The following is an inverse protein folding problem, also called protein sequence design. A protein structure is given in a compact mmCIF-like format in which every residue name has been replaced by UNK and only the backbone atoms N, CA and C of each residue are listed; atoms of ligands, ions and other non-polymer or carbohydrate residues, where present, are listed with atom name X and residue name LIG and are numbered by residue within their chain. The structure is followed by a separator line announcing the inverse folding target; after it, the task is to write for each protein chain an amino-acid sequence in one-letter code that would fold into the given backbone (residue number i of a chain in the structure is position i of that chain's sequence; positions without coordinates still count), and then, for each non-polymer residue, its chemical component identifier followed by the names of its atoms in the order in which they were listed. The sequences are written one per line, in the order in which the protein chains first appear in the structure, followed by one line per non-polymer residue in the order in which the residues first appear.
data_IF_038559077227
#
_entry.id   IF_038559077227
#
_cell.length_a   1.000
_cell.length_b   1.000
_cell.length_c   1.000
_cell.angle_alpha   90.00
_cell.angle_beta   90.00
_cell.angle_gamma   90.00
#
_symmetry.space_group_name_H-M   'P 1'
#
loop_
_entity.id
_entity.type
_entity.pdbx_description
1 polymer ?
#
# COMPACT_ATOMS: atom_id res chain seq x y z
N UNK A 1 8.28 13.96 19.35
CA UNK A 1 8.39 14.80 18.10
C UNK A 1 8.24 13.35 16.91
N UNK A 2 7.29 12.63 16.98
CA UNK A 2 7.17 11.16 17.12
C UNK A 2 6.61 10.32 15.85
N UNK A 3 5.52 11.30 14.98
CA UNK A 3 4.72 10.87 14.14
C UNK A 3 4.36 11.08 13.01
N UNK A 4 5.17 12.17 11.95
CA UNK A 4 5.04 12.91 11.23
C UNK A 4 5.45 12.27 9.71
N UNK A 5 6.79 11.65 9.62
CA UNK A 5 7.44 10.88 8.28
C UNK A 5 6.38 9.43 8.22
N UNK A 6 5.26 9.25 9.40
CA UNK A 6 4.88 8.07 8.74
C UNK A 6 3.32 8.34 8.63
N UNK A 7 2.85 8.91 8.65
CA UNK A 7 1.44 9.91 8.38
C UNK A 7 1.83 10.33 6.46
N UNK A 8 2.81 10.22 6.62
CA UNK A 8 3.76 10.57 4.94
C UNK A 8 3.26 9.23 4.33
N UNK A 9 3.62 8.48 4.89
CA UNK A 9 4.05 7.10 4.33
C UNK A 9 2.70 6.32 4.00
N UNK A 10 1.94 6.40 5.03
CA UNK A 10 0.51 5.91 4.88
C UNK A 10 -0.31 6.90 4.08
N UNK A 11 -0.05 7.74 4.16
CA UNK A 11 -1.24 8.61 3.28
C UNK A 11 -0.45 9.06 1.84
N UNK A 12 0.78 8.19 1.28
CA UNK A 12 0.75 8.41 0.12
C UNK A 12 0.05 6.99 -0.36
N UNK A 13 0.50 6.19 0.30
CA UNK A 13 -0.55 5.05 0.16
C UNK A 13 -1.81 5.06 -0.09
N UNK A 14 -2.26 5.74 0.92
CA UNK A 14 -3.81 6.26 0.99
C UNK A 14 -4.09 7.26 -0.16
N UNK A 15 -3.13 8.13 -0.91
CA UNK A 15 -3.21 8.91 -1.90
C UNK A 15 -3.28 7.94 -2.89
N UNK A 16 -2.36 7.42 -3.21
CA UNK A 16 -2.61 5.81 -4.34
C UNK A 16 -3.91 5.30 -3.85
N UNK A 17 -4.52 4.76 -3.14
CA UNK A 17 -6.16 4.15 -2.88
C UNK A 17 -6.82 5.52 -3.43
N UNK A 18 -6.89 7.01 -3.02
CA UNK A 18 -8.20 7.86 -3.52
C UNK A 18 -7.87 7.81 -5.18
N UNK A 19 -6.82 8.15 -5.49
CA UNK A 19 -5.96 8.32 -6.83
C UNK A 19 -6.82 7.29 -7.80
N UNK A 20 -6.41 5.85 -7.71
CA UNK A 20 -6.50 4.83 -8.09
C UNK A 20 -8.26 4.37 -8.18
N UNK A 21 -8.97 4.54 -7.21
CA UNK A 21 -10.41 4.85 -6.84
C UNK A 21 -10.57 6.31 -7.68
N UNK A 22 -10.30 7.39 -7.96
CA UNK A 22 -10.72 8.15 -8.57
C UNK A 22 -10.84 7.69 -10.18
N UNK A 23 -9.61 7.34 -10.59
CA UNK A 23 -9.49 6.99 -11.74
C UNK A 23 -10.24 5.92 -12.22
N UNK A 24 -10.70 4.94 -11.65
CA UNK A 24 -12.00 4.18 -11.39
C UNK A 24 -14.04 4.71 -11.61
N UNK A 25 -13.80 5.97 -11.16
CA UNK A 25 -14.85 6.68 -11.15
C UNK A 25 -15.08 7.29 -12.04
N UNK A 26 -13.85 7.83 -12.91
CA UNK A 26 -14.18 8.77 -14.07
C UNK A 26 -14.30 7.72 -15.27
N UNK A 27 -13.65 6.34 -15.27
CA UNK A 27 -13.86 5.43 -16.02
C UNK A 27 -15.10 4.55 -16.13
N UNK A 28 -15.52 5.08 -14.88
CA UNK A 28 -17.71 4.15 -15.17
C UNK A 28 -17.71 5.35 -15.55
N UNK A 29 -17.75 6.66 -15.31
CA UNK A 29 -18.76 7.72 -15.60
C UNK A 29 -18.51 7.90 -17.05
N UNK A 30 -17.42 7.40 -18.00
CA UNK A 30 -17.11 7.83 -19.20
C UNK A 30 -17.27 6.51 -19.97
N UNK A 31 -17.68 5.24 -19.41
CA UNK A 31 -18.38 4.33 -19.97
C UNK A 31 -19.67 4.27 -19.82
N UNK A 32 -20.34 4.84 -19.17
CA UNK A 32 -21.69 5.06 -19.08
C UNK A 32 -21.92 6.37 -19.91
N UNK A 33 -20.97 7.25 -20.19
CA UNK A 33 -21.74 8.74 -21.23
C UNK A 33 -21.49 7.90 -22.76
N UNK A 34 -19.99 6.77 -22.52
CA UNK A 34 -20.09 6.01 -24.20
C UNK A 34 -21.09 5.01 -24.78
N UNK A 35 -21.87 4.20 -23.39
CA UNK A 35 -22.94 3.15 -23.64
C UNK A 35 -24.31 4.18 -23.07
N UNK A 36 -24.48 4.76 -24.42
CA UNK A 36 -26.48 5.94 -24.79
C UNK A 36 -26.65 4.41 -24.94
N UNK A 37 -27.79 3.78 -24.03
CA UNK A 37 -28.55 2.64 -24.19
C UNK A 37 -29.74 2.97 -23.02
N UNK A 38 -31.11 3.55 -23.05
CA UNK A 38 -31.75 3.74 -22.12
C UNK A 38 -32.45 2.48 -22.14
N UNK A 39 -32.67 2.16 -20.62
CA UNK A 39 -33.63 1.88 -19.96
C UNK A 39 -34.19 1.87 -18.44
N UNK A 40 -35.30 2.34 -19.18
CA UNK A 40 -36.65 2.58 -18.31
C UNK A 40 -36.73 1.26 -17.62
N UNK A 41 -36.64 1.39 -16.61
CA UNK A 41 -37.16 0.25 -15.71
C UNK A 41 -37.75 0.80 -14.03
N UNK A 42 -38.90 1.41 -14.54
CA UNK A 42 -39.72 1.51 -12.94
C UNK A 42 -40.09 0.24 -12.05
N UNK A 43 -39.40 0.68 -10.97
CA UNK A 43 -39.74 -0.72 -9.67
C UNK A 43 -40.34 0.47 -8.70
N UNK A 44 -41.64 -0.46 -8.28
CA UNK A 44 -42.71 0.02 -7.58
C UNK A 44 -42.63 0.56 -6.24
N UNK A 45 -42.53 1.36 -5.43
CA UNK A 45 -42.71 1.81 -4.18
C UNK A 45 -44.29 1.20 -3.65
N UNK A 46 -44.06 -0.09 -2.64
CA UNK A 46 -44.89 -0.53 -1.74
C UNK A 46 -44.35 0.21 -0.58
N UNK A 47 -45.47 1.10 0.53
CA UNK A 47 -45.05 1.67 1.86
C UNK A 47 -45.74 0.65 2.64
N UNK A 48 -45.49 0.20 3.36
CA UNK A 48 -46.25 0.05 4.96
C UNK A 48 -44.92 0.67 5.84
N UNK A 49 -46.05 1.61 6.40
CA UNK A 49 -46.09 2.25 7.53
C UNK A 49 -46.39 1.73 9.08
N UNK A 50 -46.02 1.65 9.93
CA UNK A 50 -45.78 1.48 11.51
C UNK A 50 -45.34 2.93 12.39
N UNK A 51 -46.32 3.32 13.10
CA UNK A 51 -46.05 4.39 13.55
C UNK A 51 -45.92 3.98 15.35
N UNK A 52 -45.38 4.54 16.65
CA UNK A 52 -45.48 4.70 17.43
C UNK A 52 -44.19 5.66 17.91
N UNK A 53 -44.11 6.70 18.53
CA UNK A 53 -44.95 7.19 20.07
C UNK A 53 -44.27 8.05 20.77
N UNK A 54 -44.39 9.41 20.70
CA UNK A 54 -43.02 10.31 21.41
C UNK A 54 -43.94 10.23 22.99
N UNK A 55 -42.98 10.21 23.92
CA UNK A 55 -43.21 10.56 25.33
C UNK A 55 -42.16 11.68 25.62
N UNK A 56 -42.45 12.79 25.80
CA UNK A 56 -41.56 13.74 26.62
C UNK A 56 -41.25 13.23 28.36
N UNK A 57 -40.40 13.33 28.47
CA UNK A 57 -39.62 13.35 29.65
C UNK A 57 -38.01 14.11 29.99
N UNK A 58 -38.51 15.53 30.73
CA UNK A 58 -37.60 16.52 31.21
C UNK A 58 -36.60 15.81 32.42
N UNK A 59 -35.39 16.18 32.25
CA UNK A 59 -34.83 16.05 33.61
C UNK A 59 -33.83 17.13 33.20
N UNK A 60 -33.83 17.74 34.05
CA UNK A 60 -33.21 19.15 35.02
C UNK A 60 -31.71 18.91 34.76
N UNK A 61 -30.96 19.86 34.55
CA UNK A 61 -29.49 20.16 34.88
C UNK A 61 -29.39 20.67 36.36
N UNK A 62 -28.71 19.97 37.32
CA UNK A 62 -28.20 20.46 38.46
C UNK A 62 -26.44 20.51 38.39
N UNK A 63 -26.47 21.54 38.72
CA UNK A 63 -25.14 22.58 38.99
C UNK A 63 -25.11 22.05 40.42
N UNK A 64 -23.59 21.85 40.96
CA UNK A 64 -23.30 22.16 41.97
C UNK A 64 -21.96 22.80 42.03
N UNK A 65 -21.89 23.99 41.92
CA UNK A 65 -20.78 25.16 42.43
C UNK A 65 -20.41 24.50 43.96
N UNK A 66 -18.96 24.25 44.24
CA UNK A 66 -18.18 24.38 45.61
C UNK A 66 -16.39 24.74 45.00
N UNK A 67 -16.43 25.77 45.03
CA UNK A 67 -15.29 26.81 45.43
C UNK A 67 -13.66 25.84 45.34
N UNK A 68 -12.80 26.61 45.03
CA UNK A 68 -11.20 26.19 45.05
C UNK A 68 -10.75 26.80 43.79
N UNK A 69 -9.81 28.31 44.50
CA UNK A 69 -9.34 29.20 44.17
C UNK A 69 -7.97 28.49 44.36
N UNK A 70 -6.88 28.40 43.40
CA UNK A 70 -5.62 28.82 43.34
C UNK A 70 -5.25 28.88 42.00
N UNK A 71 -4.36 29.63 41.67
CA UNK A 71 -3.81 30.57 40.97
C UNK A 71 -2.33 30.09 40.55
N UNK A 72 -2.17 29.58 39.56
CA UNK A 72 -1.45 29.48 39.15
C UNK A 72 -0.35 29.61 37.62
N UNK A 73 -0.33 30.73 37.00
CA UNK A 73 -0.10 31.31 35.89
C UNK A 73 1.12 30.32 35.49
N UNK A 74 0.52 29.66 33.94
CA UNK A 74 1.45 29.44 33.51
C UNK A 74 2.30 29.70 32.79
N UNK A 75 3.58 30.76 32.52
CA UNK A 75 4.40 31.16 32.44
C UNK A 75 5.16 30.35 31.46
N UNK A 76 4.41 30.59 29.94
CA UNK A 76 5.23 30.41 28.88
C UNK A 76 6.80 30.94 28.80
N UNK A 77 7.99 29.88 28.98
CA UNK A 77 8.98 30.41 28.65
C UNK A 77 9.48 31.22 27.34
N UNK A 78 9.87 32.32 27.43
CA UNK A 78 10.81 33.22 27.19
C UNK A 78 12.13 32.45 26.07
N UNK A 79 12.36 33.31 25.26
CA UNK A 79 13.49 32.50 24.23
C UNK A 79 14.91 32.03 25.08
N UNK A 80 15.81 31.17 24.69
CA UNK A 80 16.96 31.47 24.70
C UNK A 80 17.98 30.23 25.58
N UNK A 81 18.13 29.12 25.32
CA UNK A 81 19.08 28.30 25.89
C UNK A 81 18.85 26.88 25.72
N UNK A 82 19.66 26.95 24.31
CA UNK A 82 19.74 25.36 23.65
C UNK A 82 20.68 24.69 24.15
N UNK A 83 20.37 24.07 25.23
CA UNK A 83 20.80 23.11 25.58
C UNK A 83 21.51 21.93 24.81
N UNK A 84 22.69 22.09 23.84
CA UNK A 84 23.26 21.02 22.96
C UNK A 84 23.91 20.30 23.45
N UNK A 85 23.22 19.18 24.19
CA UNK A 85 24.22 17.76 24.46
C UNK A 85 25.34 17.74 23.05
N UNK A 86 26.68 17.75 23.97
CA UNK A 86 27.99 17.36 22.96
C UNK A 86 27.40 15.98 22.17
N UNK A 87 27.10 16.08 20.84
CA UNK A 87 27.02 14.66 19.63
C UNK A 87 25.81 15.08 18.75
N UNK A 88 24.76 15.24 19.13
CA UNK A 88 23.62 15.58 18.65
C UNK A 88 23.77 17.05 17.38
N UNK A 89 23.01 16.21 16.11
CA UNK A 89 23.04 17.07 15.19
C UNK A 89 21.64 17.24 14.93
N UNK A 90 21.11 18.65 15.39
CA UNK A 90 19.45 19.06 15.23
C UNK A 90 19.39 19.56 13.65
N UNK A 91 18.45 18.60 13.02
CA UNK A 91 17.92 18.95 11.72
C UNK A 91 17.06 20.14 12.04
N UNK A 92 17.05 21.24 11.06
CA UNK A 92 16.01 22.34 11.56
C UNK A 92 14.68 21.88 10.79
N UNK A 93 13.65 22.14 12.01
CA UNK A 93 12.66 21.69 11.25
C UNK A 93 11.90 23.12 10.41
N UNK A 94 11.70 22.53 9.18
CA UNK A 94 11.29 23.59 7.87
C UNK A 94 9.35 23.40 8.04
N UNK A 95 8.76 24.21 7.96
CA UNK A 95 7.12 24.09 8.18
C UNK A 95 6.83 24.21 6.58
N UNK A 96 6.22 22.77 6.67
CA UNK A 96 5.11 22.39 4.91
C UNK A 96 4.70 23.99 4.50
N UNK A 97 4.66 23.73 3.12
CA UNK A 97 3.89 24.90 2.82
C UNK A 97 2.27 25.02 2.78
N UNK A 98 1.93 23.83 3.12
CA UNK A 98 0.82 22.88 2.67
C UNK A 98 0.55 21.39 3.54
N UNK A 99 -0.61 21.91 4.78
CA UNK A 99 -0.74 20.58 5.35
C UNK A 99 -0.65 19.14 4.53
N UNK A 100 -1.04 19.29 2.98
CA UNK A 100 -0.73 17.65 2.28
C UNK A 100 0.75 16.77 3.06
N UNK A 101 0.00 15.67 3.09
CA UNK A 101 0.93 14.68 3.31
C UNK A 101 2.29 14.77 2.66
N UNK A 102 2.17 14.96 1.40
CA UNK A 102 3.52 15.14 0.15
C UNK A 102 4.35 16.75 0.57
N UNK A 103 3.55 17.33 0.39
CA UNK A 103 4.42 18.69 1.09
C UNK A 103 4.63 18.60 2.31
N UNK A 104 4.52 17.90 3.62
CA UNK A 104 5.14 17.50 4.62
C UNK A 104 6.28 16.46 4.23
N UNK A 105 6.30 15.11 3.65
CA UNK A 105 7.19 14.85 2.94
C UNK A 105 8.43 15.57 2.55
N UNK A 106 8.07 16.49 1.90
CA UNK A 106 8.91 16.97 0.84
C UNK A 106 9.86 18.10 1.85
N UNK A 107 9.29 18.69 3.22
CA UNK A 107 9.59 19.89 4.04
C UNK A 107 10.53 18.90 5.16
N UNK A 108 10.32 17.45 5.35
CA UNK A 108 11.17 16.69 5.99
C UNK A 108 12.19 16.56 5.13
N UNK A 109 12.07 15.69 4.11
CA UNK A 109 13.59 15.44 3.46
C UNK A 109 13.91 16.21 2.48
N UNK A 110 13.37 17.54 2.07
CA UNK A 110 14.10 17.94 1.05
C UNK A 110 15.07 17.93 0.05
N UNK A 111 16.07 18.10 -0.39
CA UNK A 111 17.08 17.87 -1.78
C UNK A 111 16.48 15.95 -1.95
N UNK A 112 16.51 15.32 -0.34
CA UNK A 112 16.43 13.86 -0.29
C UNK A 112 15.37 13.32 -0.81
N UNK A 113 14.45 14.12 -0.94
CA UNK A 113 13.25 13.56 -0.60
C UNK A 113 12.87 12.44 -2.43
N UNK A 114 13.26 12.68 -3.43
CA UNK A 114 13.45 11.96 -4.45
C UNK A 114 13.93 10.62 -4.26
N UNK A 115 15.27 10.70 -3.97
CA UNK A 115 16.41 9.47 -3.56
C UNK A 115 15.52 8.96 -2.53
N UNK A 116 14.89 9.01 -1.72
CA UNK A 116 14.30 8.39 -0.55
C UNK A 116 12.92 7.51 -1.04
N UNK A 117 12.15 8.02 -1.83
CA UNK A 117 10.84 7.84 -2.43
C UNK A 117 11.53 6.84 -3.37
N UNK A 118 12.63 6.65 -4.09
CA UNK A 118 12.65 6.01 -5.01
C UNK A 118 13.49 4.69 -4.33
N UNK A 119 14.29 4.63 -2.83
CA UNK A 119 14.48 3.84 -2.53
C UNK A 119 13.49 3.22 -1.59
N UNK A 120 12.39 3.59 -1.71
CA UNK A 120 11.32 2.76 -1.06
C UNK A 120 10.78 1.63 -2.08
N UNK A 121 10.53 2.61 -2.99
CA UNK A 121 9.51 1.85 -4.18
C UNK A 121 10.63 0.93 -4.78
N UNK A 122 11.73 1.11 -4.84
CA UNK A 122 12.73 -0.05 -6.13
C UNK A 122 12.01 -0.95 -5.87
N UNK A 123 11.87 -1.82 -5.10
CA UNK A 123 11.32 -3.10 -5.40
C UNK A 123 9.84 -3.21 -6.53
N UNK A 124 9.17 -2.25 -6.09
CA UNK A 124 7.85 -2.27 -6.66
C UNK A 124 7.94 -1.89 -8.08
N UNK A 125 9.28 -0.53 -7.99
CA UNK A 125 9.90 0.10 -9.34
C UNK A 125 9.95 -1.37 -10.43
N UNK A 126 10.68 -1.73 -9.73
CA UNK A 126 11.75 -2.92 -10.58
C UNK A 126 10.58 -4.55 -10.98
N UNK A 127 10.00 -4.53 -9.99
CA UNK A 127 8.65 -5.56 -10.62
C UNK A 127 8.25 -5.22 -11.66
N UNK A 128 7.79 -3.92 -11.87
CA UNK A 128 6.97 -3.04 -13.08
C UNK A 128 7.65 -2.84 -13.74
N UNK A 129 9.40 -2.24 -14.15
CA UNK A 129 9.95 -2.35 -15.16
C UNK A 129 10.10 -3.41 -15.89
N UNK A 130 10.20 -5.28 -15.06
CA UNK A 130 10.30 -6.67 -15.26
C UNK A 130 8.83 -6.42 -16.39
N UNK A 131 7.98 -6.15 -15.59
CA UNK A 131 6.26 -6.82 -16.07
C UNK A 131 6.34 -6.16 -17.42
N UNK A 132 6.70 -4.98 -17.68
CA UNK A 132 6.26 -3.82 -18.69
C UNK A 132 7.31 -4.88 -19.80
N UNK A 133 8.54 -5.12 -19.72
CA UNK A 133 9.63 -5.72 -20.35
C UNK A 133 9.09 -7.39 -20.92
N UNK A 134 8.57 -7.85 -20.09
CA UNK A 134 8.11 -9.81 -20.29
C UNK A 134 6.74 -9.83 -20.52
N UNK A 135 5.83 -8.66 -20.14
CA UNK A 135 4.45 -9.08 -20.31
C UNK A 135 3.79 -9.60 -19.32
N UNK A 136 4.68 -10.41 -18.35
CA UNK A 136 3.94 -10.60 -17.23
C UNK A 136 3.46 -9.76 -15.93
N UNK A 137 2.40 -9.57 -15.36
CA UNK A 137 2.40 -9.05 -14.29
C UNK A 137 2.27 -9.71 -12.95
N UNK A 138 3.17 -9.67 -11.96
CA UNK A 138 2.62 -10.00 -11.03
C UNK A 138 2.42 -9.52 -9.57
N UNK A 139 1.01 -9.58 -8.66
CA UNK A 139 0.36 -8.70 -8.04
C UNK A 139 0.08 -9.14 -7.03
N UNK A 140 -0.51 -8.54 -5.72
CA UNK A 140 -0.51 -9.07 -4.40
C UNK A 140 -1.97 -8.19 -4.56
N UNK A 141 -3.12 -9.29 -4.32
CA UNK A 141 -4.19 -8.09 -4.68
C UNK A 141 -5.40 -9.03 -3.77
N UNK A 142 -6.46 -8.25 -2.71
CA UNK A 142 -7.32 -8.98 -2.61
C UNK A 142 -8.62 -9.15 -3.85
N UNK A 143 -8.96 -10.49 -3.91
CA UNK A 143 -9.55 -10.63 -5.50
C UNK A 143 -10.92 -10.15 -5.64
N UNK A 144 -11.33 -9.26 -4.49
CA UNK A 144 -12.59 -8.06 -4.71
C UNK A 144 -12.20 -6.67 -5.36
N UNK A 145 -10.86 -6.52 -5.62
CA UNK A 145 -10.08 -5.31 -5.94
C UNK A 145 -9.40 -5.17 -7.13
N UNK A 146 -9.57 -4.22 -8.35
CA UNK A 146 -9.82 -3.85 -9.50
C UNK A 146 -8.13 -2.83 -9.27
N UNK A 147 -7.02 -3.22 -8.33
CA UNK A 147 -5.88 -3.03 -8.40
C UNK A 147 -5.24 -3.82 -7.48
N UNK A 148 -3.72 -3.64 -7.90
CA UNK A 148 -2.96 -4.25 -7.17
C UNK A 148 -2.54 -3.43 -5.94
N UNK A 149 -2.40 -3.83 -4.68
CA UNK A 149 -1.90 -3.18 -3.11
C UNK A 149 -0.54 -3.52 -3.70
N UNK A 150 0.15 -3.94 -3.68
CA UNK A 150 1.61 -4.22 -4.01
C UNK A 150 2.30 -5.40 -5.43
N UNK A 151 2.72 -4.62 -5.98
CA UNK A 151 3.56 -4.93 -7.45
C UNK A 151 5.13 -6.25 -6.84
N UNK A 152 4.89 -7.42 -6.87
CA UNK A 152 5.76 -8.36 -6.78
C UNK A 152 6.76 -8.71 -7.82
N UNK A 153 7.97 -8.64 -7.56
CA UNK A 153 8.92 -9.22 -8.41
C UNK A 153 10.17 -9.99 -7.92
N UNK A 154 10.71 -10.87 -8.59
CA UNK A 154 12.04 -11.19 -7.83
C UNK A 154 12.73 -11.30 -6.84
N UNK A 155 12.88 -10.19 -6.33
CA UNK A 155 13.40 -10.17 -4.75
C UNK A 155 12.47 -10.19 -3.91
N UNK A 156 11.07 -10.23 -4.04
CA UNK A 156 9.74 -10.40 -3.51
C UNK A 156 9.92 -12.23 -2.29
N UNK A 157 9.30 -12.13 -1.86
CA UNK A 157 9.21 -13.33 -0.30
C UNK A 157 8.60 -14.18 -0.66
N UNK A 158 8.40 -15.43 -0.57
CA UNK A 158 7.15 -16.62 -0.75
C UNK A 158 7.06 -16.73 1.04
N UNK A 159 5.81 -16.81 1.25
CA UNK A 159 5.51 -17.34 2.51
C UNK A 159 6.63 -18.46 2.80
N UNK A 160 7.08 -19.41 2.33
CA UNK A 160 7.87 -20.34 2.52
C UNK A 160 9.49 -19.76 2.76
N UNK A 161 10.28 -18.95 2.70
CA UNK A 161 11.24 -17.76 2.97
C UNK A 161 12.10 -17.62 1.82
N UNK A 162 11.97 -18.30 0.94
CA UNK A 162 12.49 -17.98 -0.69
C UNK A 162 12.13 -16.90 -1.51
N UNK A 163 12.84 -16.59 -2.81
CA UNK A 163 12.59 -15.66 -3.13
C UNK A 163 11.87 -16.06 -4.66
N UNK A 164 11.11 -15.01 -5.12
CA UNK A 164 10.37 -15.54 -6.79
C UNK A 164 11.36 -16.18 -7.40
N UNK A 165 12.47 -15.59 -7.70
CA UNK A 165 13.42 -16.05 -8.72
C UNK A 165 13.70 -17.73 -8.23
N UNK A 166 13.96 -18.00 -6.64
CA UNK A 166 14.33 -19.42 -6.04
C UNK A 166 13.26 -20.13 -6.64
N UNK A 167 11.90 -19.38 -7.15
CA UNK A 167 11.05 -20.53 -7.62
C UNK A 167 11.18 -21.20 -9.26
N UNK A 168 10.06 -22.03 -9.46
CA UNK A 168 10.12 -22.26 -10.80
C UNK A 168 10.04 -21.08 -11.95
N UNK A 169 10.06 -21.23 -12.76
CA UNK A 169 9.61 -20.70 -14.27
C UNK A 169 8.05 -19.95 -13.98
N UNK A 170 7.67 -19.20 -14.44
CA UNK A 170 5.85 -18.89 -14.71
C UNK A 170 6.26 -18.09 -16.13
N UNK A 171 4.52 -18.01 -16.63
CA UNK A 171 4.22 -17.98 -17.73
C UNK A 171 2.77 -16.81 -17.92
N UNK A 172 2.58 -16.36 -16.64
CA UNK A 172 1.19 -15.59 -16.55
C UNK A 172 -0.08 -15.97 -16.15
N UNK A 173 0.26 -17.19 -16.41
CA UNK A 173 -1.07 -18.56 -16.68
C UNK A 173 -1.78 -19.35 -15.73
N UNK A 174 -0.33 -19.44 -14.52
CA UNK A 174 -0.31 -20.61 -13.41
C UNK A 174 0.00 -19.80 -12.50
N UNK A 175 -0.98 -20.02 -11.38
CA UNK A 175 -0.75 -19.64 -10.25
C UNK A 175 0.41 -20.24 -9.08
N UNK A 176 0.21 -21.84 -10.05
CA UNK A 176 1.18 -22.97 -9.14
C UNK A 176 2.69 -22.34 -10.08
N UNK A 177 3.46 -21.74 -9.00
CA UNK A 177 4.46 -21.90 -9.07
C UNK A 177 6.05 -22.34 -7.94
N UNK A 178 5.87 -23.50 -8.09
CA UNK A 178 6.56 -24.17 -6.65
C UNK A 178 7.71 -23.81 -6.65
N UNK A 179 8.34 -24.02 -5.56
CA UNK A 179 9.58 -23.53 -5.34
C UNK A 179 10.62 -24.64 -5.25
N UNK A 180 11.95 -24.22 -6.06
CA UNK A 180 12.85 -24.89 -6.73
C UNK A 180 13.71 -25.23 -5.54
N UNK A 181 13.76 -24.89 -4.62
CA UNK A 181 15.18 -24.69 -3.35
C UNK A 181 14.71 -26.26 -3.06
N UNK A 182 15.84 -26.55 -2.56
CA UNK A 182 16.05 -28.03 -1.68
C UNK A 182 15.24 -28.31 -0.79
N UNK A 183 14.49 -29.38 -0.48
CA UNK A 183 13.46 -30.04 0.35
C UNK A 183 12.55 -28.82 0.66
N UNK A 184 12.32 -28.01 -0.29
CA UNK A 184 11.41 -27.24 0.28
C UNK A 184 9.69 -27.69 -0.35
N UNK A 185 8.78 -27.60 0.27
CA UNK A 185 7.41 -28.29 0.13
C UNK A 185 6.62 -27.28 -0.44
N UNK A 186 7.22 -25.95 -0.87
CA UNK A 186 5.65 -25.14 -1.17
C UNK A 186 5.52 -25.39 -2.73
N UNK A 187 4.09 -25.60 -2.89
CA UNK A 187 3.66 -25.61 -4.24
C UNK A 187 3.20 -24.43 -4.83
N UNK A 188 3.18 -23.39 -4.35
CA UNK A 188 2.56 -22.12 -5.25
C UNK A 188 3.48 -20.79 -4.44
N UNK A 189 3.53 -20.02 -5.51
CA UNK A 189 4.11 -18.49 -5.13
C UNK A 189 2.87 -17.85 -4.06
N UNK A 190 3.17 -17.65 -2.65
CA UNK A 190 2.58 -16.27 -1.73
C UNK A 190 2.98 -15.53 -1.89
N UNK A 191 3.16 -14.35 -1.81
CA UNK A 191 3.78 -13.34 -0.94
C UNK A 191 3.15 -12.62 -0.02
N UNK A 192 4.61 -12.77 0.71
CA UNK A 192 4.69 -12.52 2.50
C UNK A 192 5.25 -10.92 2.12
N UNK A 193 5.00 -10.11 3.11
CA UNK A 193 5.76 -8.93 3.02
C UNK A 193 7.19 -9.16 3.85
N UNK A 194 8.09 -8.73 3.31
CA UNK A 194 9.39 -9.05 4.05
C UNK A 194 10.32 -8.06 4.70
N UNK A 195 9.59 -6.48 4.41
CA UNK A 195 10.04 -5.39 5.07
C UNK A 195 8.89 -4.63 5.83
N UNK A 196 9.21 -4.39 6.99
CA UNK A 196 8.27 -3.51 8.01
C UNK A 196 7.20 -2.40 6.80
N UNK A 197 7.91 -1.41 5.92
CA UNK A 197 7.19 -0.31 5.15
C UNK A 197 6.02 -1.36 4.42
N UNK A 198 6.49 -2.59 3.91
CA UNK A 198 4.97 -3.49 3.04
C UNK A 198 4.04 -3.98 4.00
N UNK A 199 4.14 -3.92 5.34
CA UNK A 199 3.08 -4.50 6.41
C UNK A 199 2.41 -3.05 7.23
N UNK A 200 3.23 -1.91 6.21
CA UNK A 200 2.56 -0.58 7.06
C UNK A 200 3.43 -0.10 8.31
N UNK A 201 4.09 -0.99 8.85
CA UNK A 201 5.04 -0.42 9.90
C UNK A 201 6.40 0.11 9.86
N UNK A 202 6.06 0.78 8.51
CA UNK A 202 7.73 1.70 8.79
C UNK A 202 8.30 1.77 9.91
N UNK A 203 7.60 2.29 10.97
CA UNK A 203 7.85 2.84 12.21
C UNK A 203 9.06 2.33 13.32
N UNK A 204 9.48 1.27 12.54
CA UNK A 204 9.91 0.26 13.15
C UNK A 204 11.70 0.21 12.87
N UNK A 205 11.88 0.81 11.74
CA UNK A 205 13.34 0.88 11.31
C UNK A 205 13.50 2.39 11.95
N UNK A 206 13.08 2.95 12.68
CA UNK A 206 13.78 4.17 13.30
C UNK A 206 13.89 3.62 15.02
N UNK A 207 13.30 2.74 15.31
CA UNK A 207 13.57 2.21 16.61
C UNK A 207 15.02 2.29 17.14
N UNK A 208 16.06 2.16 17.97
CA UNK A 208 17.21 1.95 18.13
C UNK A 208 17.61 0.22 18.06
N UNK A 209 18.58 0.10 17.13
CA UNK A 209 18.71 -1.35 17.71
C UNK A 209 17.82 -2.31 16.85
N UNK A 210 17.15 -1.81 15.59
CA UNK A 210 16.13 -2.65 15.28
C UNK A 210 16.84 -3.04 13.78
N UNK A 211 16.96 -3.91 13.63
CA UNK A 211 17.57 -4.67 12.31
C UNK A 211 16.10 -5.31 11.24
N UNK A 212 16.16 -4.57 9.70
CA UNK A 212 15.46 -4.70 9.09
C UNK A 212 15.60 -6.44 8.57
N UNK A 213 16.81 -6.98 8.62
CA UNK A 213 17.18 -8.36 7.97
C UNK A 213 16.52 -9.08 8.57
N UNK A 214 16.36 -9.14 9.88
CA UNK A 214 15.49 -9.55 11.36
C UNK A 214 13.90 -9.84 11.20
N UNK A 215 13.90 -8.91 10.57
CA UNK A 215 12.00 -8.92 10.77
C UNK A 215 11.36 -9.49 9.91
N UNK A 216 10.53 -10.41 10.65
CA UNK A 216 9.15 -11.57 9.80
C UNK A 216 7.77 -11.33 9.73
N UNK A 217 6.98 -11.57 9.20
CA UNK A 217 5.82 -11.27 8.69
C UNK A 217 4.97 -12.12 10.34
N UNK A 218 4.39 -11.70 11.30
CA UNK A 218 4.00 -12.31 12.49
C UNK A 218 2.20 -12.90 12.20
N UNK A 219 2.57 -13.61 13.14
CA UNK A 219 0.46 -14.47 12.64
C UNK A 219 0.07 -14.13 14.28
N UNK A 220 -1.38 -13.96 14.84
CA UNK A 220 -1.89 -13.43 15.92
C UNK A 220 -1.38 -14.65 16.84
N UNK A 221 -0.58 -15.53 16.71
CA UNK A 221 -0.39 -16.82 17.37
C UNK A 221 1.24 -16.78 17.94
N UNK A 222 1.35 -15.48 17.18
CA UNK A 222 2.80 -15.07 17.97
C UNK A 222 4.02 -15.72 17.22
N UNK A 223 4.04 -16.54 16.27
CA UNK A 223 4.95 -17.49 15.72
C UNK A 223 5.32 -16.89 14.18
N UNK A 224 5.88 -16.53 13.70
CA UNK A 224 6.66 -16.26 12.00
C UNK A 224 5.66 -16.92 11.08
N UNK A 225 6.02 -16.41 10.06
CA UNK A 225 5.25 -16.94 8.81
C UNK A 225 6.47 -18.10 8.50
N UNK A 226 7.56 -18.36 8.50
CA UNK A 226 8.53 -19.21 8.38
C UNK A 226 8.42 -20.30 9.26
N UNK A 227 7.65 -20.64 10.81
CA UNK A 227 7.35 -21.15 11.76
C UNK A 227 5.95 -21.97 11.13
N UNK A 228 4.91 -21.91 10.23
CA UNK A 228 4.47 -21.98 9.47
C UNK A 228 4.52 -23.19 8.74
N UNK A 229 3.56 -23.70 7.72
CA UNK A 229 3.52 -24.94 6.98
C UNK A 229 3.63 -23.71 5.74
N UNK A 230 4.53 -23.54 4.93
CA UNK A 230 4.42 -23.19 3.09
C UNK A 230 3.12 -23.53 2.21
N UNK A 231 2.04 -24.82 2.40
CA UNK A 231 0.49 -25.09 2.19
C UNK A 231 -0.14 -24.57 2.65
N UNK A 232 -1.07 -25.08 1.77
CA UNK A 232 -2.02 -24.25 1.66
C UNK A 232 -2.86 -23.80 3.05
N UNK A 233 -3.10 -24.30 4.09
CA UNK A 233 -3.78 -24.15 5.33
C UNK A 233 -2.81 -23.06 6.18
N UNK A 234 -1.41 -23.12 5.74
CA UNK A 234 -0.24 -22.45 6.87
C UNK A 234 -0.04 -23.03 7.98
N UNK A 235 -0.93 -24.07 8.89
CA UNK A 235 -0.75 -24.50 9.81
C UNK A 235 0.71 -24.19 10.96
N UNK A 236 0.84 -23.73 11.79
CA UNK A 236 1.66 -23.76 12.67
C UNK A 236 2.52 -24.51 13.10
N UNK A 237 3.79 -25.10 12.89
CA UNK A 237 4.67 -25.80 13.39
C UNK A 237 4.89 -26.15 14.78
N UNK A 238 4.77 -25.27 15.34
CA UNK A 238 5.59 -25.19 16.75
C UNK A 238 4.60 -26.14 17.91
N UNK A 239 5.53 -26.57 18.26
CA UNK A 239 4.89 -27.53 19.70
C UNK A 239 3.96 -26.85 20.26
N UNK A 240 2.74 -27.21 20.53
CA UNK A 240 1.98 -26.90 21.49
C UNK A 240 0.91 -25.45 20.92
N UNK A 241 1.06 -24.86 19.79
CA UNK A 241 0.59 -24.13 19.26
C UNK A 241 -0.55 -25.20 18.65
N UNK A 242 -1.79 -24.72 18.56
CA UNK A 242 -3.15 -25.31 17.61
C UNK A 242 -3.26 -24.43 16.57
N UNK A 243 -2.62 -23.49 16.53
CA UNK A 243 -2.57 -22.75 15.21
C UNK A 243 -2.99 -22.91 13.49
N UNK A 244 -4.42 -23.53 13.09
CA UNK A 244 -4.52 -24.24 11.99
C UNK A 244 -4.41 -23.46 10.85
N UNK A 245 -4.58 -21.88 10.63
CA UNK A 245 -4.49 -21.21 9.90
C UNK A 245 -3.32 -19.78 10.23
N UNK A 246 -2.76 -19.12 9.41
CA UNK A 246 -2.00 -17.98 9.52
C UNK A 246 -2.89 -16.90 9.47
N UNK A 247 -3.26 -16.35 10.04
CA UNK A 247 -4.21 -14.92 10.41
C UNK A 247 -2.68 -13.92 10.87
N UNK A 248 -2.85 -12.96 9.84
CA UNK A 248 -1.90 -11.76 10.31
C UNK A 248 -2.17 -10.93 11.04
N UNK A 249 -1.14 -10.77 12.02
CA UNK A 249 -1.04 -9.47 13.07
C UNK A 249 -0.35 -8.57 12.56
N UNK A 250 -0.67 -7.72 11.58
CA UNK A 250 -0.37 -6.86 10.29
C UNK A 250 -1.75 -6.47 9.62
N UNK A 251 -2.06 -5.39 9.05
CA UNK A 251 -2.74 -5.21 8.07
C UNK A 251 -1.91 -4.53 6.50
N UNK A 252 -2.59 -4.97 5.47
CA UNK A 252 -2.23 -4.25 4.15
C UNK A 252 -2.13 -2.84 4.49
N UNK A 253 -0.78 -2.35 4.01
CA UNK A 253 -0.54 -0.97 3.99
C UNK A 253 -1.57 -0.60 2.99
N UNK A 254 -1.94 -0.76 2.18
CA UNK A 254 -2.63 -0.04 0.70
C UNK A 254 -3.87 -0.46 1.04
N UNK A 255 -4.80 -1.51 1.22
CA UNK A 255 -5.93 -1.23 1.59
C UNK A 255 -6.62 -1.91 3.48
N UNK A 256 -5.80 -2.15 4.05
CA UNK A 256 -6.07 -2.30 5.45
C UNK A 256 -6.76 -2.97 5.61
N UNK A 257 -6.82 -4.64 4.91
CA UNK A 257 -7.11 -5.81 4.72
C UNK A 257 -6.21 -6.59 5.12
N UNK A 258 -6.16 -7.68 6.17
CA UNK A 258 -5.33 -8.62 6.34
C UNK A 258 -4.62 -9.56 5.63
N UNK A 259 -3.80 -10.00 5.58
CA UNK A 259 -2.54 -10.86 4.53
C UNK A 259 -3.57 -12.10 3.99
N UNK A 260 -4.29 -12.85 4.61
CA UNK A 260 -4.97 -14.06 4.24
C UNK A 260 -6.57 -13.72 3.41
N UNK A 261 -6.71 -12.08 3.46
CA UNK A 261 -7.71 -11.62 2.61
C UNK A 261 -6.86 -10.85 0.84
N UNK A 262 -5.82 -11.64 0.84
CA UNK A 262 -5.13 -11.48 -0.33
C UNK A 262 -4.20 -12.73 -1.20
N UNK A 263 -4.65 -12.47 -2.42
CA UNK A 263 -3.92 -13.51 -3.52
C UNK A 263 -2.56 -12.70 -4.14
N UNK A 264 -1.66 -13.96 -4.48
CA UNK A 264 -0.65 -13.31 -5.53
C UNK A 264 -1.25 -13.79 -7.11
N UNK A 265 -1.07 -12.88 -7.53
CA UNK A 265 -1.93 -12.83 -9.16
C UNK A 265 -0.79 -13.39 -10.17
N UNK A 266 -0.62 -14.16 -10.92
CA UNK A 266 0.53 -14.03 -11.79
C UNK A 266 -0.95 -13.97 -13.58
N UNK A 267 -0.54 -12.62 -14.11
CA UNK A 267 -1.20 -12.44 -15.08
C UNK A 267 -0.67 -11.69 -16.08
N UNK A 268 -1.36 -12.01 -17.74
CA UNK A 268 -0.31 -11.84 -18.97
C UNK A 268 -1.13 -10.37 -18.93
N UNK A 269 -0.42 -9.26 -20.33
CA UNK A 269 -0.84 -8.72 -20.06
C UNK A 269 -2.40 -8.42 -21.11
N UNK A 270 -2.74 -9.44 -21.75
CA UNK A 270 -3.90 -9.64 -22.13
C UNK A 270 -4.92 -10.16 -21.59
N UNK A 271 -4.64 -10.86 -20.23
CA UNK A 271 -5.63 -10.93 -18.96
C UNK A 271 -6.27 -9.66 -18.48
N UNK A 272 -5.08 -8.61 -18.33
CA UNK A 272 -4.91 -7.60 -17.45
C UNK A 272 -6.06 -6.33 -17.93
N UNK A 273 -5.69 -6.38 -19.89
CA UNK A 273 -6.66 -5.61 -21.03
C UNK A 273 -8.09 -6.29 -20.60
N UNK A 274 -8.09 -7.62 -20.87
CA UNK A 274 -9.34 -8.17 -20.64
C UNK A 274 -9.89 -7.67 -19.36
N UNK A 275 -9.37 -7.34 -18.31
CA UNK A 275 -9.87 -7.54 -16.47
C UNK A 275 -10.08 -6.16 -16.59
N UNK A 276 -9.97 -5.20 -17.26
CA UNK A 276 -9.49 -3.61 -16.98
C UNK A 276 -8.68 -2.91 -16.35
N UNK A 277 -7.78 -3.92 -15.74
CA UNK A 277 -6.49 -3.89 -14.75
C UNK A 277 -5.27 -3.29 -15.83
N UNK A 278 -4.62 -2.22 -14.75
CA UNK A 278 -3.56 -1.67 -14.87
C UNK A 278 -2.44 -2.44 -15.92
N UNK A 279 -1.82 -2.03 -16.56
CA UNK A 279 -0.80 -2.63 -18.05
C UNK A 279 0.05 -1.51 -18.42
N UNK A 280 1.43 -2.00 -18.87
CA UNK A 280 2.03 -1.63 -19.44
C UNK A 280 2.87 -0.01 -18.65
N UNK A 281 2.32 1.16 -18.99
CA UNK A 281 3.04 2.33 -18.01
C UNK A 281 2.16 2.58 -17.21
N UNK A 282 0.92 2.55 -17.17
CA UNK A 282 -0.19 2.53 -16.33
C UNK A 282 0.14 1.88 -15.12
N UNK A 283 0.67 0.30 -15.31
CA UNK A 283 1.42 -0.87 -14.09
C UNK A 283 2.59 0.17 -13.20
N UNK A 284 3.01 1.36 -13.49
CA UNK A 284 4.35 2.22 -12.84
C UNK A 284 3.55 2.57 -11.56
N UNK A 285 4.58 2.73 -10.49
CA UNK A 285 4.13 3.27 -9.07
C UNK A 285 3.73 4.39 -9.41
N UNK A 286 2.59 5.03 -9.06
CA UNK A 286 2.56 6.48 -9.28
C UNK A 286 1.68 6.80 -10.52
N UNK A 287 1.20 5.93 -11.28
CA UNK A 287 1.00 6.50 -12.40
C UNK A 287 0.61 7.58 -13.09
N UNK A 288 -0.53 7.62 -11.90
CA UNK A 288 -1.04 9.25 -12.14
C UNK A 288 -1.13 10.38 -11.33
N UNK A 289 0.22 10.58 -10.72
CA UNK A 289 1.24 11.42 -10.80
C UNK A 289 2.40 11.50 -10.62
N UNK A 290 2.80 12.48 -12.06
CA UNK A 290 3.84 12.44 -12.80
C UNK A 290 4.90 12.75 -12.06
N UNK A 291 5.26 13.80 -11.23
CA UNK A 291 6.03 13.81 -10.27
C UNK A 291 6.83 13.08 -9.42
N UNK A 292 5.85 12.02 -8.98
CA UNK A 292 5.81 10.85 -7.67
C UNK A 292 6.32 9.98 -8.52
N UNK A 293 5.88 9.53 -9.69
CA UNK A 293 6.35 8.51 -10.82
C UNK A 293 7.97 8.58 -11.33
N UNK A 294 8.04 9.83 -11.46
CA UNK A 294 9.56 10.04 -11.86
C UNK A 294 10.66 9.87 -10.84
N UNK A 295 10.01 10.77 -9.68
CA UNK A 295 11.15 10.53 -8.55
C UNK A 295 11.30 8.83 -8.06
N UNK A 296 9.98 7.91 -8.54
CA UNK A 296 10.46 6.59 -8.43
C UNK A 296 11.63 6.37 -9.44
N UNK A 297 11.14 6.51 -10.73
CA UNK A 297 12.32 5.89 -11.32
C UNK A 297 13.77 6.92 -11.85
N UNK A 298 13.98 7.89 -11.17
CA UNK A 298 15.53 8.71 -11.64
C UNK A 298 15.70 9.04 -10.36
N UNK A 299 14.52 9.20 -8.95
CA UNK A 299 15.24 10.54 -8.10
C UNK A 299 15.13 11.38 -7.97
N UNK A 300 14.48 11.96 -8.55
CA UNK A 300 14.35 13.15 -9.27
C UNK A 300 12.80 13.87 -9.88
N UNK A 301 12.03 14.25 -9.11
CA UNK A 301 10.36 14.77 -9.27
C UNK A 301 10.36 15.27 -10.74
N UNK A 302 11.60 16.01 -11.28
CA UNK A 302 11.52 16.93 -12.19
C UNK A 302 12.32 15.73 -13.65
N UNK A 303 12.37 14.69 -13.57
CA UNK A 303 13.44 14.09 -14.56
C UNK A 303 12.46 13.02 -14.94
N UNK A 304 12.08 13.19 -16.02
CA UNK A 304 10.82 12.31 -17.09
C UNK A 304 11.46 11.52 -18.17
N UNK A 305 12.83 11.35 -17.83
CA UNK A 305 13.81 10.90 -19.44
C UNK A 305 13.37 9.33 -19.00
N UNK A 306 13.41 9.01 -17.75
CA UNK A 306 13.40 7.28 -17.99
C UNK A 306 11.69 7.12 -18.27
N UNK A 307 10.82 7.68 -17.93
CA UNK A 307 9.28 7.36 -18.66
C UNK A 307 9.21 7.68 -19.85
N UNK A 308 9.58 9.14 -20.40
CA UNK A 308 9.84 8.64 -21.94
C UNK A 308 11.00 7.41 -22.73
N UNK A 309 11.62 7.10 -22.04
CA UNK A 309 12.38 5.89 -22.39
C UNK A 309 11.57 4.51 -22.73
N UNK A 310 10.63 4.48 -21.48
CA UNK A 310 9.71 3.44 -21.44
C UNK A 310 8.32 3.78 -22.60
N UNK A 311 8.05 4.61 -22.41
CA UNK A 311 6.45 4.78 -23.23
C UNK A 311 7.33 5.04 -25.13
N UNK A 312 8.37 5.40 -25.49
CA UNK A 312 8.93 5.07 -26.38
C UNK A 312 9.48 3.96 -27.52
N UNK A 313 9.49 2.66 -26.23
CA UNK A 313 10.08 1.64 -26.51
C UNK A 313 8.86 0.73 -26.54
N UNK A 314 7.52 0.90 -26.10
CA UNK A 314 6.44 0.24 -26.67
C UNK A 314 6.18 0.57 -28.29
N UNK A 315 6.17 -0.64 -28.97
CA UNK A 315 5.38 -0.21 -30.31
C UNK A 315 4.11 0.55 -30.48
N UNK A 316 3.64 2.06 -30.97
CA UNK A 316 2.68 2.47 -31.04
C UNK A 316 1.72 1.67 -31.60
N UNK A 317 0.93 1.08 -31.50
CA UNK A 317 -0.27 0.08 -32.01
C UNK A 317 -1.33 0.78 -32.08
N UNK A 318 -1.40 2.09 -32.72
CA UNK A 318 -2.72 3.05 -33.38
C UNK A 318 -2.40 3.40 -34.70
N UNK A 319 -3.37 2.89 -35.39
CA UNK A 319 -3.79 3.36 -37.10
C UNK A 319 -3.40 2.98 -38.23
N UNK A 320 -3.56 1.75 -38.54
CA UNK A 320 -3.80 1.49 -40.31
C UNK A 320 -5.38 1.52 -40.24
N UNK A 321 -6.33 2.15 -40.31
CA UNK A 321 -7.28 2.30 -41.24
C UNK A 321 -6.92 3.27 -41.75
N UNK A 322 -6.51 2.71 -43.17
CA UNK A 322 -6.18 3.06 -44.86
C UNK A 322 -7.17 2.56 -45.65
N UNK A 323 -8.16 3.39 -46.35
CA UNK A 323 -8.83 2.82 -47.55
C UNK A 323 -10.07 2.00 -47.67
#
# INVERSE_FOLDING_TARGET
MYCIEGVVFHSIEMQKRTNQMASQQSEIVVRDAVTGAASHTQFPVSGEKVSVGATAGKRKEKRNNLDGTQTGSALCPKEGRQVVTKGFTIKPIVPAKKSDVLSVAKAMHREKFGERVKELFDPERDAALKAIQTGIYIGWRSPEYSWDCFRVGDASKCFCGHLLNEHKSYSGISVRVPCAAQSCKCKAFAFIPSRPEEAGEFWLKKRPGFDPAAWRAMCRCKHSHEEHDPTNSHACKKKGCRCQLFESSFVCASCDRHWEQHETFFDTEDSRKKSGLPYGEAYLPFAEMPNLRNAVLTGREGDDSAFKSITSALPSSVNQTSQ
#
